data_IF_411485646137
#
_entry.id   IF_411485646137
#
_cell.length_a   1.000
_cell.length_b   1.000
_cell.length_c   1.000
_cell.angle_alpha   90.00
_cell.angle_beta   90.00
_cell.angle_gamma   90.00
#
_symmetry.space_group_name_H-M   'P 1'
#
loop_
_entity.id
_entity.type
_entity.pdbx_description
1 polymer ?
#
# COMPACT_ATOMS: atom_id res chain seq x y z
N UNK A 1 49.59 -109.05 -34.03
CA UNK A 1 48.79 -107.46 -34.36
C UNK A 1 49.21 -107.05 -33.12
N UNK A 2 50.07 -106.08 -33.36
CA UNK A 2 51.37 -105.21 -32.79
C UNK A 2 50.75 -104.49 -31.67
N UNK A 3 50.75 -104.72 -30.16
CA UNK A 3 50.47 -103.98 -29.16
C UNK A 3 50.45 -102.25 -28.91
N UNK A 4 51.26 -101.69 -29.91
CA UNK A 4 51.50 -100.38 -30.25
C UNK A 4 49.63 -99.94 -30.79
N UNK A 5 49.06 -100.24 -32.02
CA UNK A 5 48.28 -99.82 -32.60
C UNK A 5 46.87 -100.00 -31.68
N UNK A 6 46.97 -100.72 -30.87
CA UNK A 6 45.91 -100.76 -29.67
C UNK A 6 45.84 -99.24 -28.85
N UNK A 7 47.11 -98.85 -28.54
CA UNK A 7 47.39 -97.66 -27.13
C UNK A 7 47.07 -96.82 -28.54
N UNK A 8 46.82 -96.40 -29.64
CA UNK A 8 47.52 -95.35 -30.33
C UNK A 8 45.36 -95.22 -30.91
N UNK A 9 44.92 -96.09 -31.20
CA UNK A 9 43.24 -96.13 -30.73
C UNK A 9 42.55 -95.65 -29.64
N UNK A 10 42.89 -96.06 -28.56
CA UNK A 10 42.73 -95.99 -27.14
C UNK A 10 42.73 -94.22 -26.49
N UNK A 11 43.86 -93.86 -27.26
CA UNK A 11 43.96 -92.49 -26.68
C UNK A 11 43.34 -91.47 -27.94
N UNK A 12 43.02 -91.77 -29.21
CA UNK A 12 42.57 -91.19 -29.97
C UNK A 12 40.69 -91.33 -29.27
N UNK A 13 39.98 -92.52 -29.06
CA UNK A 13 38.90 -92.37 -28.57
C UNK A 13 38.17 -91.02 -27.11
N UNK A 14 39.87 -91.16 -26.50
CA UNK A 14 39.70 -90.33 -25.19
C UNK A 14 39.87 -89.22 -25.74
N UNK A 15 40.18 -88.52 -26.37
CA UNK A 15 40.40 -87.01 -26.82
C UNK A 15 39.07 -86.70 -27.53
N UNK A 16 38.36 -87.62 -28.21
CA UNK A 16 37.14 -86.97 -29.32
C UNK A 16 36.11 -87.40 -28.42
N UNK A 17 35.85 -88.25 -27.01
CA UNK A 17 34.63 -88.75 -25.99
C UNK A 17 34.56 -87.44 -25.75
N UNK A 18 35.26 -86.28 -25.41
CA UNK A 18 34.96 -85.43 -23.89
C UNK A 18 35.21 -84.00 -24.54
N UNK A 19 34.38 -83.55 -25.68
CA UNK A 19 34.14 -82.08 -25.71
C UNK A 19 33.76 -80.79 -24.65
N UNK A 20 35.10 -80.47 -23.58
CA UNK A 20 34.67 -79.72 -23.01
C UNK A 20 34.60 -78.27 -23.46
N UNK A 21 33.38 -77.70 -23.68
CA UNK A 21 32.57 -76.87 -23.44
C UNK A 21 31.30 -76.39 -23.33
N UNK A 22 31.04 -76.57 -21.93
CA UNK A 22 29.83 -75.89 -21.47
C UNK A 22 29.93 -74.21 -21.29
N UNK A 23 29.46 -73.78 -22.38
CA UNK A 23 29.60 -72.18 -22.03
C UNK A 23 28.77 -71.57 -21.18
N UNK A 24 29.10 -71.88 -19.77
CA UNK A 24 28.37 -70.50 -18.33
C UNK A 24 27.63 -70.00 -19.15
N UNK A 25 26.48 -69.98 -19.51
CA UNK A 25 25.20 -69.05 -19.71
C UNK A 25 24.68 -68.03 -18.39
N UNK A 26 26.28 -66.45 -18.70
CA UNK A 26 26.06 -65.86 -17.77
C UNK A 26 24.33 -64.93 -17.49
N UNK A 27 23.27 -65.50 -18.33
CA UNK A 27 22.40 -65.09 -18.32
C UNK A 27 21.07 -65.59 -17.07
N UNK A 28 21.71 -66.95 -16.67
CA UNK A 28 21.11 -67.77 -15.28
C UNK A 28 21.56 -67.64 -13.97
N UNK A 29 22.87 -66.95 -14.25
CA UNK A 29 23.74 -66.75 -12.60
C UNK A 29 23.50 -65.40 -12.33
N UNK A 30 22.24 -64.82 -11.25
CA UNK A 30 21.66 -63.46 -10.61
C UNK A 30 20.09 -63.28 -10.94
N UNK A 31 19.53 -64.03 -12.03
CA UNK A 31 17.91 -63.67 -11.82
C UNK A 31 17.02 -63.62 -10.42
N UNK A 32 17.82 -64.76 -9.68
CA UNK A 32 17.09 -64.83 -8.55
C UNK A 32 17.59 -63.89 -6.96
N UNK A 33 17.85 -63.19 -7.46
CA UNK A 33 18.56 -62.50 -6.54
C UNK A 33 17.97 -60.78 -6.58
N UNK A 34 17.23 -60.53 -7.46
CA UNK A 34 16.35 -59.12 -7.60
C UNK A 34 15.07 -60.30 -6.99
N UNK A 35 14.36 -59.57 -5.87
CA UNK A 35 12.72 -60.17 -6.21
C UNK A 35 11.53 -59.35 -7.22
N UNK A 36 10.58 -60.11 -7.68
CA UNK A 36 10.03 -59.76 -8.86
C UNK A 36 9.53 -58.37 -8.26
N UNK A 37 8.90 -57.76 -7.26
CA UNK A 37 8.49 -56.58 -6.79
C UNK A 37 9.57 -55.68 -6.21
N UNK A 38 10.48 -54.87 -6.99
CA UNK A 38 11.18 -53.67 -6.23
C UNK A 38 10.06 -53.10 -5.98
N UNK A 39 10.00 -52.77 -4.37
CA UNK A 39 8.97 -51.69 -3.91
C UNK A 39 9.61 -50.51 -4.24
N UNK A 40 10.69 -50.13 -4.92
CA UNK A 40 11.27 -48.42 -4.56
C UNK A 40 10.56 -48.16 -6.06
N UNK A 41 8.80 -48.08 -5.73
CA UNK A 41 8.37 -47.39 -6.42
C UNK A 41 8.55 -45.88 -5.75
N UNK A 42 8.94 -45.06 -6.31
CA UNK A 42 9.02 -43.57 -5.86
C UNK A 42 7.38 -42.83 -5.96
N UNK A 43 6.92 -43.62 -4.87
CA UNK A 43 5.25 -42.94 -4.47
C UNK A 43 5.19 -41.26 -4.66
N UNK A 44 4.79 -40.84 -5.59
CA UNK A 44 4.41 -39.22 -6.20
C UNK A 44 3.87 -38.89 -4.38
N UNK A 45 4.40 -38.39 -3.55
CA UNK A 45 3.65 -37.80 -2.46
C UNK A 45 3.13 -36.82 -2.67
N UNK A 46 2.07 -36.57 -3.04
CA UNK A 46 1.03 -36.19 -3.04
C UNK A 46 0.66 -35.00 -1.96
N UNK A 47 1.22 -33.91 -1.75
CA UNK A 47 0.99 -33.10 -0.81
C UNK A 47 -0.39 -32.24 -1.09
N UNK A 48 -1.46 -32.41 -0.50
CA UNK A 48 -2.64 -31.41 -0.61
C UNK A 48 -2.47 -30.21 0.04
N UNK A 49 -1.95 -29.00 -0.81
CA UNK A 49 -2.25 -27.65 -0.45
C UNK A 49 -3.12 -26.95 0.24
N UNK A 50 -4.26 -27.67 0.83
CA UNK A 50 -4.78 -26.88 1.53
C UNK A 50 -5.18 -25.72 1.67
N UNK A 51 -5.38 -24.25 1.11
CA UNK A 51 -4.99 -22.96 1.67
C UNK A 51 -6.35 -22.57 2.06
N UNK A 52 -6.69 -22.25 2.92
CA UNK A 52 -7.31 -21.02 3.74
C UNK A 52 -6.77 -19.83 3.21
N UNK A 53 -7.65 -19.40 2.38
CA UNK A 53 -7.80 -18.14 2.22
C UNK A 53 -8.47 -17.22 3.26
N UNK A 54 -8.74 -16.83 4.35
CA UNK A 54 -8.88 -16.50 5.33
C UNK A 54 -8.48 -14.37 5.23
N UNK A 55 -9.71 -13.95 4.39
CA UNK A 55 -9.88 -12.79 4.27
C UNK A 55 -10.00 -11.95 5.57
N UNK A 56 -8.59 -11.56 6.23
CA UNK A 56 -8.51 -10.50 7.40
C UNK A 56 -8.84 -9.60 6.80
N UNK A 57 -9.79 -8.84 7.14
CA UNK A 57 -9.90 -7.26 6.79
C UNK A 57 -8.94 -6.67 7.12
N UNK A 58 -7.85 -6.56 6.27
CA UNK A 58 -6.41 -5.32 6.38
C UNK A 58 -7.06 -3.70 6.18
N UNK A 59 -6.92 -3.82 7.60
CA UNK A 59 -7.31 -2.46 8.26
C UNK A 59 -5.87 -1.64 8.21
N UNK A 60 -5.81 -0.62 7.30
CA UNK A 60 -4.55 0.08 6.78
C UNK A 60 -5.05 1.26 8.16
N UNK A 61 -3.83 1.29 9.10
CA UNK A 61 -4.14 2.52 9.83
C UNK A 61 -2.91 3.61 9.92
N UNK A 62 -3.75 5.05 10.04
CA UNK A 62 -2.58 6.21 10.76
C UNK A 62 -2.76 6.25 11.36
N UNK A 63 -1.12 6.10 11.85
CA UNK A 63 -0.99 6.61 13.98
C UNK A 63 -0.23 8.20 13.79
N UNK A 64 -1.47 8.78 14.99
CA UNK A 64 -0.57 10.10 15.03
C UNK A 64 -0.68 9.80 16.42
N UNK A 65 0.72 9.93 16.91
CA UNK A 65 1.23 9.97 18.53
C UNK A 65 1.51 11.22 18.64
N UNK A 66 1.46 11.94 20.01
CA UNK A 66 2.20 13.21 20.39
C UNK A 66 3.52 13.85 19.73
N UNK A 67 3.41 14.20 18.97
CA UNK A 67 4.55 15.02 18.30
C UNK A 67 5.03 14.43 17.26
N UNK A 68 4.50 13.35 16.76
CA UNK A 68 4.74 12.47 15.55
C UNK A 68 3.69 12.42 14.78
N UNK A 69 3.66 12.46 13.53
CA UNK A 69 2.24 12.16 12.73
C UNK A 69 3.05 11.45 11.45
N UNK A 70 2.07 10.36 11.27
CA UNK A 70 3.09 9.24 9.85
C UNK A 70 2.32 10.15 8.79
N UNK A 71 3.51 9.89 7.65
CA UNK A 71 3.43 10.27 6.46
C UNK A 71 2.06 9.58 5.68
N UNK A 72 1.67 10.59 4.94
CA UNK A 72 0.34 10.09 3.98
C UNK A 72 0.61 9.70 2.50
N UNK A 73 0.13 8.28 1.99
CA UNK A 73 0.29 8.04 0.77
C UNK A 73 -0.92 9.12 0.07
N UNK A 74 -0.13 9.45 -1.09
CA UNK A 74 -1.59 10.16 -2.16
C UNK A 74 -1.29 9.24 -3.87
N UNK A 75 -1.93 8.77 -4.08
CA UNK A 75 -1.60 8.39 -5.94
C UNK A 75 -2.46 7.30 -6.20
N UNK A 76 -2.19 6.71 -7.39
CA UNK A 76 -3.50 5.72 -7.89
C UNK A 76 -2.65 5.31 -8.64
N UNK A 77 -1.84 3.86 -8.48
CA UNK A 77 -2.42 2.21 -9.13
C UNK A 77 -2.85 1.67 -10.21
N UNK A 78 -3.10 1.60 -11.72
CA UNK A 78 -3.81 0.84 -11.88
C UNK A 78 -3.43 -0.16 -13.08
N UNK A 79 -3.67 -1.42 -12.46
CA UNK A 79 -3.36 -2.60 -13.46
C UNK A 79 -1.93 -2.79 -13.80
N UNK A 80 -1.30 -2.62 -12.59
CA UNK A 80 -0.09 -3.52 -12.39
C UNK A 80 -0.33 -5.38 -12.35
N UNK A 81 0.77 -5.66 -13.76
CA UNK A 81 0.57 -7.01 -13.48
C UNK A 81 0.77 -8.05 -12.49
N UNK A 82 1.76 -7.36 -11.78
CA UNK A 82 2.45 -8.27 -10.20
C UNK A 82 1.45 -7.37 -9.30
N UNK A 83 0.81 -6.17 -9.14
CA UNK A 83 0.68 -6.03 -7.64
C UNK A 83 -0.89 -5.40 -7.94
N UNK A 84 -1.57 -5.42 -9.21
CA UNK A 84 -3.06 -4.80 -9.44
C UNK A 84 -3.08 -3.83 -9.29
N UNK A 85 -4.13 -3.17 -8.74
CA UNK A 85 -4.92 -1.26 -8.60
C UNK A 85 -4.75 -1.06 -6.62
N UNK A 86 -4.13 0.08 -6.83
CA UNK A 86 -4.04 0.60 -5.34
C UNK A 86 -4.24 1.97 -5.30
N UNK A 87 -5.20 2.40 -4.91
CA UNK A 87 -5.23 3.79 -4.36
C UNK A 87 -5.32 4.38 -3.18
N UNK A 88 -4.56 5.53 -3.07
CA UNK A 88 -4.52 6.21 -1.58
C UNK A 88 -4.56 7.71 -2.05
N UNK A 89 -5.79 8.09 -0.91
CA UNK A 89 -6.55 9.18 -0.55
C UNK A 89 -6.33 9.33 0.57
N UNK A 90 -5.98 10.81 1.10
CA UNK A 90 -5.74 11.19 2.31
C UNK A 90 -6.68 12.24 2.54
N UNK A 91 -7.14 11.45 3.88
CA UNK A 91 -8.41 12.68 4.36
C UNK A 91 -7.81 13.17 5.88
N UNK A 92 -7.87 14.62 6.17
CA UNK A 92 -7.60 15.14 6.97
C UNK A 92 -8.77 15.81 7.83
N UNK A 93 -8.56 16.23 9.02
CA UNK A 93 -9.40 17.45 9.44
C UNK A 93 -8.84 18.29 9.98
N UNK A 94 -9.59 19.75 9.92
CA UNK A 94 -8.78 20.70 10.24
C UNK A 94 -9.04 21.08 11.47
N UNK A 95 -8.39 21.16 13.09
CA UNK A 95 -8.99 21.19 14.02
C UNK A 95 -8.75 23.18 14.79
N UNK A 96 -9.56 23.87 15.38
CA UNK A 96 -8.81 24.91 16.14
C UNK A 96 -8.76 24.26 17.58
N UNK A 97 -7.80 25.50 17.53
CA UNK A 97 -7.43 25.75 19.24
C UNK A 97 -8.68 25.29 20.11
N UNK A 98 -8.41 24.47 21.33
CA UNK A 98 -9.06 23.37 21.99
C UNK A 98 -9.09 23.99 22.85
N UNK A 99 -8.52 24.57 23.58
CA UNK A 99 -8.03 25.75 24.75
C UNK A 99 -9.08 27.47 25.14
N UNK A 100 -8.62 28.11 24.08
CA UNK A 100 -9.48 29.30 23.43
C UNK A 100 -9.98 29.50 22.19
N UNK A 101 -11.35 30.19 22.37
CA UNK A 101 -11.88 30.76 20.78
C UNK A 101 -10.60 31.95 20.59
N UNK A 102 -10.18 31.36 18.74
CA UNK A 102 -9.12 32.09 18.25
C UNK A 102 -9.64 32.22 17.02
N UNK A 103 -9.64 33.52 16.41
CA UNK A 103 -9.88 33.78 15.09
C UNK A 103 -8.54 33.58 14.71
N UNK A 104 -8.52 32.98 13.66
CA UNK A 104 -6.76 32.49 12.63
C UNK A 104 -6.55 33.58 11.69
N UNK A 105 -7.73 34.27 11.13
CA UNK A 105 -7.56 35.33 10.12
C UNK A 105 -7.71 36.97 10.89
N UNK A 106 -7.52 36.67 11.84
CA UNK A 106 -8.41 38.17 12.37
C UNK A 106 -9.58 38.33 12.73
N UNK A 107 -9.63 39.99 13.05
CA UNK A 107 -11.63 40.21 13.07
C UNK A 107 -11.65 39.88 11.27
N UNK A 108 -13.01 39.73 11.55
CA UNK A 108 -13.96 39.67 10.10
C UNK A 108 -14.29 41.12 9.72
N UNK A 109 -14.33 41.92 10.22
CA UNK A 109 -14.23 43.03 9.79
C UNK A 109 -13.00 43.81 8.97
N UNK A 110 -11.91 42.92 9.50
CA UNK A 110 -10.34 43.69 8.89
C UNK A 110 -10.06 42.43 7.10
N UNK A 111 -10.82 42.20 7.39
CA UNK A 111 -10.32 41.09 6.10
C UNK A 111 -10.98 42.02 4.62
N UNK A 112 -10.18 42.78 3.62
CA UNK A 112 -10.68 43.78 2.32
C UNK A 112 -10.94 42.23 1.37
N UNK A 113 -10.28 41.80 1.44
CA UNK A 113 -10.01 41.20 -0.19
C UNK A 113 -9.25 39.77 0.35
N UNK A 114 -9.37 38.57 -0.63
CA UNK A 114 -9.00 37.21 -0.47
C UNK A 114 -8.49 37.36 -1.70
N UNK A 115 -7.13 37.08 -2.32
CA UNK A 115 -6.76 36.74 -3.59
C UNK A 115 -6.05 35.40 -3.61
N UNK A 116 -5.26 34.68 -3.45
CA UNK A 116 -6.03 33.06 -2.99
C UNK A 116 -5.91 32.62 -1.62
N UNK A 117 -6.30 31.16 -2.35
CA UNK A 117 -6.43 30.00 -1.04
C UNK A 117 -5.72 29.01 -2.03
N UNK A 118 -4.44 28.52 -0.77
CA UNK A 118 -3.57 27.39 -0.99
C UNK A 118 -3.52 26.88 -0.33
N UNK A 119 -3.65 24.91 -0.34
CA UNK A 119 -3.32 24.00 0.42
C UNK A 119 -2.04 23.36 0.51
N UNK A 120 -1.38 23.69 1.11
CA UNK A 120 0.13 23.43 1.32
C UNK A 120 0.34 21.93 2.00
N UNK A 121 1.28 20.84 1.67
CA UNK A 121 1.36 19.87 1.77
C UNK A 121 2.91 19.65 1.88
N UNK A 122 3.38 19.30 3.12
CA UNK A 122 4.91 18.80 3.02
C UNK A 122 5.00 17.57 1.93
N UNK A 123 6.18 17.33 1.12
CA UNK A 123 6.46 16.57 0.72
C UNK A 123 7.59 15.80 0.96
N UNK A 124 7.95 14.50 1.31
CA UNK A 124 8.80 13.40 2.02
C UNK A 124 9.14 12.57 0.70
N UNK A 125 8.53 12.11 -0.11
CA UNK A 125 9.05 10.94 -1.17
C UNK A 125 8.04 10.92 -1.64
N UNK A 126 8.51 9.94 -3.03
CA UNK A 126 7.36 8.90 -3.96
C UNK A 126 8.21 7.87 -3.91
N UNK A 127 6.92 6.81 -4.14
CA UNK A 127 7.36 5.61 -4.54
C UNK A 127 6.72 5.00 -5.79
N UNK A 128 7.57 4.30 -6.13
CA UNK A 128 7.58 3.62 -7.85
C UNK A 128 7.96 4.29 -9.08
N UNK A 129 7.77 3.91 -10.25
CA UNK A 129 8.55 4.10 -11.00
C UNK A 129 8.28 5.58 -11.97
N UNK A 130 6.88 6.29 -11.51
CA UNK A 130 6.29 6.84 -12.69
C UNK A 130 6.63 8.50 -11.67
N UNK A 131 7.26 9.00 -13.47
CA UNK A 131 7.81 10.47 -13.42
C UNK A 131 6.10 11.22 -13.92
N UNK A 132 5.01 10.54 -13.94
CA UNK A 132 3.72 10.87 -14.53
C UNK A 132 3.48 12.30 -13.37
N UNK A 133 2.39 13.35 -14.65
CA UNK A 133 1.82 14.02 -13.23
C UNK A 133 0.64 13.42 -13.24
N UNK A 134 0.24 13.78 -11.94
CA UNK A 134 -0.84 13.23 -11.52
C UNK A 134 -1.78 14.04 -10.95
N UNK A 135 -3.02 13.74 -11.25
CA UNK A 135 -4.01 15.21 -11.28
C UNK A 135 -4.98 15.00 -9.84
N UNK A 136 -4.71 15.66 -8.82
CA UNK A 136 -5.34 15.67 -7.49
C UNK A 136 -6.18 16.65 -7.53
N UNK A 137 -7.33 16.27 -6.59
CA UNK A 137 -8.32 16.84 -6.86
C UNK A 137 -8.82 16.68 -4.90
N UNK A 138 -8.97 18.13 -4.52
CA UNK A 138 -9.67 18.55 -3.04
C UNK A 138 -11.10 18.53 -3.21
N UNK A 139 -11.39 17.65 -2.13
CA UNK A 139 -13.23 17.66 -1.64
C UNK A 139 -13.08 17.99 -0.14
N UNK A 140 -14.64 18.43 0.24
CA UNK A 140 -14.99 18.20 1.61
C UNK A 140 -15.53 17.30 2.22
N UNK A 141 -14.89 16.91 3.23
CA UNK A 141 -15.35 15.83 3.41
C UNK A 141 -17.24 16.22 4.68
N UNK A 142 -18.02 15.03 3.95
CA UNK A 142 -19.21 15.15 4.30
C UNK A 142 -19.51 15.14 5.91
N UNK A 143 -20.13 16.27 6.79
CA UNK A 143 -20.61 16.56 8.08
C UNK A 143 -20.90 15.88 8.58
N UNK A 144 -21.54 14.64 8.28
CA UNK A 144 -22.49 13.54 8.98
C UNK A 144 -21.27 12.14 9.16
N UNK A 145 -20.19 12.16 8.70
CA UNK A 145 -19.16 11.29 8.80
C UNK A 145 -18.27 11.79 9.55
N UNK A 146 -18.06 10.82 10.86
CA UNK A 146 -17.27 10.55 12.02
C UNK A 146 -15.85 10.23 11.90
N UNK A 147 -15.04 11.14 12.52
CA UNK A 147 -14.06 10.92 12.64
C UNK A 147 -13.71 10.49 13.94
N UNK A 148 -14.83 9.02 14.02
CA UNK A 148 -14.28 8.04 15.51
C UNK A 148 -13.06 7.65 15.34
N UNK A 149 -12.31 8.59 16.10
CA UNK A 149 -11.07 7.77 17.14
C UNK A 149 -11.60 7.29 18.14
N UNK A 150 -11.67 5.55 17.38
CA UNK A 150 -11.41 4.95 19.11
C UNK A 150 -10.29 5.13 20.10
N UNK A 151 -10.40 6.21 20.88
CA UNK A 151 -10.13 6.48 21.87
C UNK A 151 -10.37 5.40 22.96
N UNK A 152 -9.46 4.17 22.86
CA UNK A 152 -9.19 3.41 24.66
C UNK A 152 -8.23 4.79 25.20
N UNK A 153 -9.52 5.38 26.34
CA UNK A 153 -8.51 6.13 27.17
C UNK A 153 -7.67 6.08 28.17
N UNK A 154 -6.93 4.90 27.60
CA UNK A 154 -5.63 4.47 28.46
C UNK A 154 -4.24 4.10 27.51
N UNK A 155 -5.01 4.79 25.97
CA UNK A 155 -3.74 4.39 24.77
C UNK A 155 -2.89 6.04 24.06
N UNK A 156 -2.22 5.98 24.47
CA UNK A 156 -1.30 7.13 23.81
C UNK A 156 -1.31 7.35 21.80
N UNK A 157 -2.10 6.16 21.50
CA UNK A 157 -2.04 5.97 19.75
C UNK A 157 -3.63 6.63 19.74
N UNK A 158 -3.28 7.80 19.03
CA UNK A 158 -4.39 8.52 18.33
C UNK A 158 -4.44 8.09 17.06
N UNK A 159 -5.67 7.33 16.02
CA UNK A 159 -5.29 7.26 14.90
C UNK A 159 -6.40 6.26 14.51
N UNK A 160 -6.78 7.31 12.79
CA UNK A 160 -7.65 6.15 12.24
C UNK A 160 -7.50 5.41 11.63
N UNK A 161 -8.63 4.34 11.03
CA UNK A 161 -8.64 3.54 10.51
C UNK A 161 -9.27 3.33 9.01
N UNK A 162 -8.52 3.20 7.81
CA UNK A 162 -9.22 4.18 6.67
C UNK A 162 -9.81 3.28 6.28
N UNK A 163 -10.33 1.71 6.38
CA UNK A 163 -11.42 1.07 6.02
C UNK A 163 -12.62 1.12 6.64
N UNK A 164 -11.99 1.50 7.73
CA UNK A 164 -14.02 1.25 9.01
C UNK A 164 -15.09 2.91 8.64
N UNK A 165 -14.67 3.15 7.87
CA UNK A 165 -15.61 4.93 8.16
C UNK A 165 -16.44 4.65 6.84
N UNK A 166 -17.74 4.91 7.58
CA UNK A 166 -19.11 5.03 7.35
C UNK A 166 -19.20 5.74 5.95
N UNK A 167 -18.92 4.80 4.81
CA UNK A 167 -19.34 5.57 3.34
C UNK A 167 -20.35 3.62 3.51
N UNK A 168 -21.36 4.26 2.72
CA UNK A 168 -22.15 3.03 2.89
C UNK A 168 -22.01 2.11 1.44
N UNK A 169 -20.49 2.25 0.91
CA UNK A 169 -20.44 1.79 -0.19
C UNK A 169 -18.53 1.09 0.31
N UNK A 170 -18.57 1.02 1.52
CA UNK A 170 -16.91 0.30 2.00
C UNK A 170 -15.39 1.22 1.49
N UNK A 171 -15.81 2.39 0.84
CA UNK A 171 -14.87 3.45 0.32
C UNK A 171 -14.87 4.48 1.25
N UNK A 172 -13.95 4.72 2.52
CA UNK A 172 -13.65 5.85 2.69
C UNK A 172 -14.82 7.19 3.10
N UNK A 173 -14.04 8.37 3.59
CA UNK A 173 -15.33 9.39 4.21
C UNK A 173 -15.80 10.08 2.57
N UNK A 174 -17.08 9.88 2.79
CA UNK A 174 -18.34 10.19 2.07
C UNK A 174 -17.90 11.59 2.08
N UNK A 175 -17.87 12.19 0.83
CA UNK A 175 -17.27 13.73 0.24
C UNK A 175 -18.29 14.30 -0.45
N UNK A 176 -18.58 15.52 -0.26
CA UNK A 176 -19.19 16.56 -0.91
C UNK A 176 -18.52 17.46 -2.18
N UNK A 177 -18.76 18.93 -2.24
CA UNK A 177 -18.15 19.36 -3.72
C UNK A 177 -16.71 18.96 -3.52
N UNK A 178 -16.71 19.39 -4.67
CA UNK A 178 -14.92 19.86 -5.21
C UNK A 178 -14.18 21.19 -4.23
N UNK A 179 -13.36 21.49 -3.80
CA UNK A 179 -13.00 22.80 -2.83
C UNK A 179 -12.13 23.21 -4.19
N UNK A 180 -11.96 22.71 -5.46
CA UNK A 180 -11.01 23.89 -6.42
C UNK A 180 -11.48 23.01 -7.21
N UNK A 181 -10.16 23.26 -8.47
CA UNK A 181 -10.25 23.13 -9.75
C UNK A 181 -8.97 21.38 -9.46
N UNK A 182 -9.34 20.48 -10.43
CA UNK A 182 -8.24 19.46 -10.61
C UNK A 182 -6.81 19.85 -11.16
N UNK A 183 -5.72 19.84 -10.08
CA UNK A 183 -4.43 20.38 -10.13
C UNK A 183 -3.50 19.40 -10.60
N UNK A 184 -2.82 19.84 -11.49
CA UNK A 184 -1.52 18.73 -11.95
C UNK A 184 -0.44 18.69 -11.33
N UNK A 185 0.04 18.12 -10.57
CA UNK A 185 1.35 17.69 -10.08
C UNK A 185 2.22 16.99 -10.92
N UNK A 186 3.22 17.72 -10.92
CA UNK A 186 4.71 16.92 -11.16
C UNK A 186 5.55 16.83 -9.69
N UNK A 187 5.70 15.03 -9.66
CA UNK A 187 6.54 15.20 -8.23
C UNK A 187 8.22 15.01 -8.08
N UNK A 188 8.55 14.94 -9.47
CA UNK A 188 9.75 15.08 -9.97
C UNK A 188 10.52 16.87 -9.85
N UNK A 189 9.59 17.58 -9.69
CA UNK A 189 9.86 18.92 -9.66
C UNK A 189 9.57 19.65 -8.35
N UNK A 190 9.57 19.23 -7.39
CA UNK A 190 9.40 19.57 -5.89
C UNK A 190 11.49 20.14 -5.64
N UNK A 191 11.61 20.93 -6.13
CA UNK A 191 12.91 21.63 -5.98
C UNK A 191 13.01 23.37 -4.95
N UNK A 192 11.59 23.21 -5.34
CA UNK A 192 11.08 25.20 -4.88
C UNK A 192 10.89 25.10 -3.47
N UNK A 193 11.74 26.03 -2.90
CA UNK A 193 12.02 26.69 -1.78
C UNK A 193 10.90 27.94 -1.83
N UNK A 194 9.84 28.39 -0.54
CA UNK A 194 9.20 29.08 -0.78
C UNK A 194 8.77 29.79 0.28
N UNK A 195 9.11 31.61 0.55
CA UNK A 195 8.60 32.28 1.73
C UNK A 195 7.47 32.96 2.12
N UNK A 196 7.17 32.48 2.99
CA UNK A 196 5.71 32.79 3.58
C UNK A 196 5.54 33.84 4.38
N UNK A 197 5.33 35.03 4.33
CA UNK A 197 5.70 36.06 4.99
C UNK A 197 3.95 36.58 5.30
N UNK A 198 3.61 35.76 7.15
CA UNK A 198 3.00 36.19 7.88
C UNK A 198 2.43 37.50 7.91
N UNK A 199 3.78 38.24 8.94
CA UNK A 199 3.72 39.75 8.79
C UNK A 199 5.08 40.96 8.44
N UNK A 200 4.96 41.81 8.55
CA UNK A 200 6.13 42.32 7.82
C UNK A 200 7.47 42.08 9.16
N UNK A 201 7.32 41.47 9.74
CA UNK A 201 8.75 40.85 10.83
C UNK A 201 8.38 39.49 10.77
N UNK A 202 7.42 38.57 10.70
CA UNK A 202 7.22 37.06 10.66
C UNK A 202 7.77 36.13 9.27
N UNK A 203 8.78 35.61 8.69
CA UNK A 203 8.83 35.01 7.83
C UNK A 203 9.38 33.72 7.45
N UNK A 204 8.82 32.33 7.38
CA UNK A 204 9.00 31.17 7.27
C UNK A 204 8.92 30.71 5.98
N UNK A 205 10.01 30.06 6.00
CA UNK A 205 10.62 29.10 4.18
C UNK A 205 10.04 27.65 4.39
N UNK A 206 9.77 27.36 3.82
CA UNK A 206 8.74 26.34 4.06
C UNK A 206 9.61 25.62 2.39
N UNK A 207 10.08 24.55 2.24
CA UNK A 207 11.15 23.67 0.91
C UNK A 207 10.53 21.97 0.85
N UNK A 208 10.30 21.86 -0.35
CA UNK A 208 9.60 20.42 -0.54
C UNK A 208 8.13 20.74 0.05
N UNK A 209 7.31 21.54 -0.79
CA UNK A 209 5.75 21.46 -0.41
C UNK A 209 5.07 21.27 -2.12
N UNK A 210 3.93 20.46 -1.87
CA UNK A 210 3.15 20.59 -2.73
C UNK A 210 1.93 21.72 -2.62
N UNK A 211 1.62 22.35 -3.07
CA UNK A 211 0.94 23.78 -3.58
C UNK A 211 -0.41 22.95 -4.16
N UNK A 212 -1.44 23.10 -3.85
CA UNK A 212 -2.73 22.73 -4.22
C UNK A 212 -3.62 24.07 -4.69
N UNK A 213 -4.20 24.55 -5.33
CA UNK A 213 -4.94 26.09 -5.15
C UNK A 213 -6.16 25.40 -5.06
N UNK A 214 -7.10 26.59 -3.88
CA UNK A 214 -8.52 26.12 -3.89
C UNK A 214 -9.51 27.32 -4.27
N UNK A 215 -10.62 27.05 -4.15
CA UNK A 215 -11.51 28.28 -4.27
C UNK A 215 -11.53 28.89 -3.62
N UNK A 216 -11.84 30.21 -3.90
CA UNK A 216 -11.58 31.62 -3.00
C UNK A 216 -12.93 31.52 -2.50
N UNK A 217 -14.13 30.89 -2.63
CA UNK A 217 -15.51 30.95 -1.83
C UNK A 217 -14.94 30.10 -0.86
N UNK A 218 -13.82 29.23 -0.49
CA UNK A 218 -13.58 28.78 0.96
C UNK A 218 -13.04 29.47 2.20
N UNK A 219 -12.16 30.08 1.35
CA UNK A 219 -11.49 31.28 2.19
C UNK A 219 -12.27 32.18 2.71
N UNK A 220 -13.57 32.78 1.62
CA UNK A 220 -14.22 33.59 2.19
C UNK A 220 -15.00 33.21 3.48
N UNK A 221 -15.77 31.57 3.25
CA UNK A 221 -16.22 31.16 4.43
C UNK A 221 -15.94 31.17 5.71
N UNK A 222 -14.22 30.70 5.32
CA UNK A 222 -13.38 30.21 6.81
C UNK A 222 -13.14 31.77 7.22
N UNK A 223 -13.28 32.71 6.65
CA UNK A 223 -12.72 33.79 6.73
C UNK A 223 -14.02 35.14 7.62
N UNK A 224 -15.24 34.26 6.88
CA UNK A 224 -16.81 34.39 7.35
C UNK A 224 -17.22 34.29 8.96
N UNK A 225 -16.25 33.24 9.33
CA UNK A 225 -16.76 32.75 10.64
C UNK A 225 -16.23 34.15 11.76
N UNK A 226 -16.92 32.85 13.13
CA UNK A 226 -16.68 33.91 14.14
C UNK A 226 -16.47 33.07 15.32
N UNK A 227 -16.17 33.90 16.67
CA UNK A 227 -16.00 33.00 17.81
C UNK A 227 -16.90 33.56 18.84
N UNK A 228 -17.51 35.02 18.25
CA UNK A 228 -19.22 35.45 19.15
C UNK A 228 -20.40 34.67 19.26
N UNK A 229 -20.95 34.24 20.39
CA UNK A 229 -21.89 33.59 20.08
C UNK A 229 -21.92 32.24 20.46
N UNK A 230 -23.03 31.95 20.94
CA UNK A 230 -22.77 29.76 21.30
C UNK A 230 -22.61 28.78 20.26
N UNK A 231 -23.10 29.41 19.26
CA UNK A 231 -23.00 28.56 17.86
C UNK A 231 -21.96 29.14 16.65
N UNK A 232 -21.18 29.99 17.52
CA UNK A 232 -19.84 30.27 16.87
C UNK A 232 -19.21 29.43 16.42
N UNK A 233 -18.79 29.08 14.31
CA UNK A 233 -18.13 28.07 14.25
C UNK A 233 -16.53 27.60 15.02
N UNK A 234 -15.89 29.27 15.36
CA UNK A 234 -14.27 29.24 16.04
C UNK A 234 -14.77 29.32 17.62
N UNK A 235 -15.82 28.90 18.35
CA UNK A 235 -15.90 28.91 19.59
C UNK A 235 -15.25 27.57 20.58
N UNK A 236 -15.07 26.45 19.46
CA UNK A 236 -15.01 25.27 19.75
C UNK A 236 -14.87 24.46 18.39
N UNK A 237 -13.48 23.38 18.45
CA UNK A 237 -13.27 22.28 17.37
C UNK A 237 -14.74 21.36 17.61
N UNK A 238 -15.11 21.21 18.52
CA UNK A 238 -16.45 20.28 18.55
C UNK A 238 -17.57 21.13 17.29
N UNK A 239 -18.00 22.49 17.60
CA UNK A 239 -18.87 23.03 16.82
C UNK A 239 -17.80 23.84 15.25
N UNK A 240 -16.77 23.57 15.05
CA UNK A 240 -16.20 24.02 14.13
C UNK A 240 -16.59 23.18 12.44
N UNK A 241 -16.42 21.53 13.44
CA UNK A 241 -16.71 20.75 12.86
C UNK A 241 -17.95 20.07 12.36
N UNK A 242 -18.74 20.91 12.60
CA UNK A 242 -20.17 20.73 11.92
C UNK A 242 -20.21 21.69 11.19
N UNK A 243 -19.60 22.48 10.75
CA UNK A 243 -19.71 23.54 9.75
C UNK A 243 -18.40 23.14 8.63
N UNK A 244 -17.32 22.74 9.02
CA UNK A 244 -16.29 22.27 8.02
C UNK A 244 -15.68 20.92 9.28
N UNK A 245 -15.50 19.86 8.45
CA UNK A 245 -15.53 18.65 8.63
C UNK A 245 -14.07 18.74 8.18
N UNK A 246 -13.59 18.64 7.51
CA UNK A 246 -12.24 18.22 6.87
C UNK A 246 -11.85 18.14 5.52
N UNK A 247 -11.07 17.74 4.80
CA UNK A 247 -10.65 17.40 3.22
C UNK A 247 -10.28 16.30 3.25
N UNK A 248 -10.69 15.81 1.70
CA UNK A 248 -10.20 14.52 0.85
C UNK A 248 -9.41 15.12 0.14
N UNK A 249 -8.45 14.85 0.19
CA UNK A 249 -7.30 14.87 -1.12
C UNK A 249 -7.24 13.46 -2.04
N UNK A 250 -7.58 13.46 -3.12
CA UNK A 250 -7.82 12.56 -3.83
C UNK A 250 -6.63 12.55 -5.10
N UNK A 251 -6.08 11.68 -5.81
CA UNK A 251 -5.37 11.42 -7.21
C UNK A 251 -6.56 10.64 -8.00
N UNK A 252 -7.00 12.11 -9.01
CA UNK A 252 -8.24 11.00 -10.07
C UNK A 252 -7.41 10.73 -11.19
N UNK A 253 -6.29 10.96 -11.64
CA UNK A 253 -5.50 10.04 -12.89
C UNK A 253 -5.17 9.16 -12.01
N UNK A 254 -4.75 7.96 -13.23
CA UNK A 254 -3.88 6.92 -12.96
C UNK A 254 -2.35 8.15 -13.07
N UNK A 255 -1.23 7.63 -11.82
CA UNK A 255 -0.11 7.72 -11.26
C UNK A 255 0.59 7.28 -11.10
N UNK A 256 1.16 6.12 -11.43
CA UNK A 256 2.00 4.90 -11.59
C UNK A 256 2.81 4.99 -9.56
N UNK A 257 2.93 6.21 -9.34
CA UNK A 257 3.77 6.74 -8.08
C UNK A 257 2.71 7.32 -7.22
N UNK A 258 3.09 7.04 -5.69
CA UNK A 258 2.66 6.88 -4.43
C UNK A 258 3.52 8.10 -3.52
N UNK A 259 3.19 9.75 -3.64
CA UNK A 259 3.52 10.43 -3.25
C UNK A 259 4.03 10.38 -1.69
N UNK A 260 4.64 10.50 -0.74
CA UNK A 260 4.39 10.79 0.87
C UNK A 260 4.31 12.23 0.93
N UNK A 261 3.44 12.43 1.77
CA UNK A 261 3.15 14.02 2.00
C UNK A 261 2.78 14.00 4.05
#
# INVERSE_FOLDING_TARGET
MNKFYLVLCLSFVVIFANPSCTKIDTTTLGGDLIPVIDNVNTFETFLDVITNLESLPDSTRILSTTGTADDHALGRINGDLSFGSTTADIYMAIGTNSTSPIMPFGPKDSIMAIDSVVLQLAYTGQFGDSTSVAQIQVREINPAVKFDYPVNKDTIIVGYKIDTLNSANGNGFGTTAALGPVHNQDFSRFKDQYTLRRSSSDTEVVSNVMRIPLSNTLGQRLAGYDTVGATAPFRSDSLFRTYFRGMQIRATSISSALGGA
#
